data_IF_028683633572
#
_entry.id   IF_028683633572
#
_cell.length_a   1.000
_cell.length_b   1.000
_cell.length_c   1.000
_cell.angle_alpha   90.00
_cell.angle_beta   90.00
_cell.angle_gamma   90.00
#
_symmetry.space_group_name_H-M   'P 1'
#
loop_
_entity.id
_entity.type
_entity.pdbx_description
1 polymer ?
#
# COMPACT_ATOMS: atom_id res chain seq x y z
N UNK A 1 -3.92 -25.33 -62.22
CA UNK A 1 -2.34 -25.52 -62.23
C UNK A 1 -1.93 -24.71 -60.83
N UNK A 2 -1.41 -25.21 -60.23
CA UNK A 2 -0.21 -25.13 -59.46
C UNK A 2 0.33 -24.09 -58.69
N UNK A 3 0.45 -24.10 -57.26
CA UNK A 3 0.91 -23.18 -56.32
C UNK A 3 2.36 -22.56 -56.73
N UNK A 4 2.67 -21.32 -56.22
CA UNK A 4 3.91 -20.36 -55.71
C UNK A 4 3.60 -19.09 -56.11
N UNK A 5 3.95 -18.65 -54.71
CA UNK A 5 4.79 -17.92 -53.82
C UNK A 5 4.94 -17.22 -52.30
N UNK A 6 5.34 -17.76 -51.22
CA UNK A 6 4.77 -17.32 -50.33
C UNK A 6 6.29 -15.74 -50.12
N UNK A 7 6.14 -15.05 -49.19
CA UNK A 7 7.20 -13.76 -48.76
C UNK A 7 7.36 -12.55 -49.53
N UNK A 8 7.09 -11.19 -48.14
CA UNK A 8 7.94 -10.69 -47.92
C UNK A 8 7.27 -9.77 -46.54
N UNK A 9 8.00 -9.06 -45.78
CA UNK A 9 7.78 -7.63 -45.49
C UNK A 9 6.55 -7.67 -44.11
N UNK A 10 6.81 -8.14 -42.68
CA UNK A 10 7.97 -8.13 -41.88
C UNK A 10 8.16 -6.60 -41.74
N UNK A 11 7.14 -5.91 -41.94
CA UNK A 11 7.37 -4.26 -41.53
C UNK A 11 6.96 -4.32 -39.50
N UNK A 12 7.94 -3.66 -39.10
CA UNK A 12 7.67 -3.97 -37.90
C UNK A 12 6.93 -3.25 -37.08
N UNK A 13 5.83 -4.12 -36.37
CA UNK A 13 4.96 -3.60 -35.32
C UNK A 13 6.15 -3.16 -34.04
N UNK A 14 6.37 -2.03 -33.79
CA UNK A 14 7.02 -1.27 -32.76
C UNK A 14 6.45 -2.32 -31.68
N UNK A 15 6.79 -2.76 -31.36
CA UNK A 15 6.78 -3.57 -29.50
C UNK A 15 7.31 -2.72 -28.67
N UNK A 16 6.48 -1.31 -28.62
CA UNK A 16 7.21 -0.71 -27.21
C UNK A 16 7.00 -1.66 -26.03
N UNK A 17 6.96 -2.58 -25.80
CA UNK A 17 6.80 -2.74 -24.27
C UNK A 17 7.17 -1.74 -23.05
N UNK A 18 5.81 -0.91 -23.46
CA UNK A 18 5.84 -0.34 -21.92
C UNK A 18 6.33 -0.49 -20.26
N UNK A 19 6.97 -0.74 -20.20
CA UNK A 19 7.60 -1.52 -18.64
C UNK A 19 6.71 -0.89 -17.69
N UNK A 20 6.11 -1.69 -17.03
CA UNK A 20 5.04 -1.06 -15.92
C UNK A 20 5.58 -0.49 -15.06
N UNK A 21 6.10 0.49 -15.12
CA UNK A 21 7.52 1.01 -13.73
C UNK A 21 6.08 0.92 -12.25
N UNK A 22 6.35 0.15 -11.59
CA UNK A 22 5.98 0.24 -10.43
C UNK A 22 6.67 0.86 -9.50
N UNK A 23 6.21 1.47 -8.38
CA UNK A 23 6.31 2.12 -6.98
C UNK A 23 6.13 1.01 -6.08
N UNK A 24 6.82 1.34 -5.14
CA UNK A 24 6.65 0.35 -4.05
C UNK A 24 6.73 1.26 -2.94
N UNK A 25 5.71 1.13 -2.29
CA UNK A 25 4.72 2.19 -1.14
C UNK A 25 4.30 1.51 -0.05
N UNK A 26 4.50 2.22 0.72
CA UNK A 26 3.76 1.80 2.08
C UNK A 26 2.09 2.14 2.16
N UNK A 27 1.05 1.85 2.53
CA UNK A 27 -0.22 2.21 2.12
C UNK A 27 -0.65 2.34 3.90
N UNK A 28 -0.38 3.47 4.39
CA UNK A 28 -1.11 3.25 6.20
C UNK A 28 -2.59 3.91 6.26
N UNK A 29 -3.90 3.30 6.71
CA UNK A 29 -5.23 4.03 6.65
C UNK A 29 -5.01 4.19 8.43
N UNK A 30 -6.24 6.01 8.50
CA UNK A 30 -6.44 5.89 10.07
C UNK A 30 -6.53 5.14 10.46
N UNK A 31 -6.78 5.25 11.95
CA UNK A 31 -7.54 4.24 13.10
C UNK A 31 -8.95 4.33 12.84
N UNK A 32 -9.18 2.77 13.03
CA UNK A 32 -10.40 2.67 13.42
C UNK A 32 -11.50 2.10 11.88
N UNK A 33 -10.24 2.09 10.49
CA UNK A 33 -10.60 2.08 9.01
C UNK A 33 -11.27 1.10 9.12
N UNK A 34 -12.10 0.58 8.96
CA UNK A 34 -13.30 -0.65 8.94
C UNK A 34 -12.36 -1.83 8.02
N UNK A 35 -12.26 -2.81 8.24
CA UNK A 35 -11.47 -4.15 6.98
C UNK A 35 -11.82 -4.07 5.91
N UNK A 36 -13.15 -4.02 5.80
CA UNK A 36 -14.20 -3.71 4.23
C UNK A 36 -13.33 -2.68 3.38
N UNK A 37 -12.65 -1.13 4.09
CA UNK A 37 -12.43 -0.38 3.06
C UNK A 37 -10.99 -0.90 2.99
N UNK A 38 -10.23 -1.16 3.78
CA UNK A 38 -8.75 -1.63 3.81
C UNK A 38 -8.70 -2.69 2.24
N UNK A 39 -9.87 -4.04 2.36
CA UNK A 39 -10.12 -5.26 1.30
C UNK A 39 -9.92 -4.34 0.36
N UNK A 40 -11.23 -3.43 0.32
CA UNK A 40 -11.35 -2.75 -1.22
C UNK A 40 -10.41 -2.10 -1.83
N UNK A 41 -9.85 -1.63 -0.88
CA UNK A 41 -8.32 -0.71 -1.41
C UNK A 41 -7.04 -1.85 -1.78
N UNK A 42 -7.17 -2.55 -1.53
CA UNK A 42 -6.18 -3.89 -1.60
C UNK A 42 -6.92 -4.54 -3.50
N UNK A 43 -7.96 -4.88 -3.14
CA UNK A 43 -8.63 -5.23 -4.42
C UNK A 43 -8.66 -4.43 -5.77
N UNK A 44 -8.83 -3.05 -5.19
CA UNK A 44 -8.47 -2.01 -6.64
C UNK A 44 -7.41 -1.79 -7.06
N UNK A 45 -6.10 -1.73 -5.77
CA UNK A 45 -4.41 -2.17 -6.14
C UNK A 45 -4.49 -3.03 -7.42
N UNK A 46 -4.73 -4.25 -6.84
CA UNK A 46 -4.62 -5.35 -7.84
C UNK A 46 -5.21 -5.39 -8.89
N UNK A 47 -6.80 -4.89 -8.87
CA UNK A 47 -7.10 -4.78 -10.23
C UNK A 47 -7.03 -4.14 -11.12
N UNK A 48 -6.25 -2.92 -10.66
CA UNK A 48 -4.83 -2.07 -11.19
C UNK A 48 -3.43 -2.35 -11.79
N UNK A 49 -3.65 -4.11 -11.70
CA UNK A 49 -2.48 -4.47 -11.85
C UNK A 49 -1.27 -4.60 -10.82
N UNK A 50 -1.35 -3.86 -9.70
CA UNK A 50 -1.10 -3.63 -8.54
C UNK A 50 -0.52 -4.81 -7.75
N UNK A 51 0.43 -4.97 -6.99
CA UNK A 51 0.57 -6.24 -6.43
C UNK A 51 1.18 -6.28 -4.60
N UNK A 52 0.21 -6.62 -3.77
CA UNK A 52 0.40 -6.73 -1.88
C UNK A 52 1.51 -7.41 -1.44
N UNK A 53 2.60 -6.67 -1.31
CA UNK A 53 4.22 -7.36 -0.44
C UNK A 53 3.78 -7.69 0.86
N UNK A 54 3.23 -6.91 1.42
CA UNK A 54 3.37 -7.16 2.71
C UNK A 54 2.27 -6.95 3.42
N UNK A 55 1.31 -7.01 4.39
CA UNK A 55 0.31 -7.17 4.91
C UNK A 55 0.59 -6.34 6.49
N UNK A 56 -0.21 -5.22 6.65
CA UNK A 56 0.28 -4.67 8.57
C UNK A 56 -1.59 -5.40 8.95
N UNK A 57 -1.50 -5.53 10.01
CA UNK A 57 -2.44 -5.48 10.74
C UNK A 57 -2.22 -5.30 12.31
N UNK A 58 -3.20 -4.69 12.75
CA UNK A 58 -3.23 -4.46 14.08
C UNK A 58 -1.85 -3.66 14.55
N UNK A 59 -1.29 -2.36 13.61
CA UNK A 59 -0.07 -1.59 14.28
C UNK A 59 -0.90 -0.61 15.63
N UNK A 60 -0.33 -1.25 16.41
CA UNK A 60 -0.48 -0.56 17.78
C UNK A 60 0.39 0.77 17.85
N UNK A 61 -0.72 2.06 17.98
CA UNK A 61 0.91 3.07 18.16
C UNK A 61 1.16 2.83 19.77
N UNK A 62 2.49 3.13 19.87
CA UNK A 62 3.09 3.14 21.20
C UNK A 62 2.40 3.85 22.04
N UNK A 63 1.69 3.46 22.70
CA UNK A 63 0.88 4.56 24.09
C UNK A 63 1.47 4.12 25.29
N UNK A 64 2.01 4.95 25.61
CA UNK A 64 2.40 5.49 27.02
C UNK A 64 1.52 5.03 28.40
N UNK A 65 1.57 4.33 28.73
CA UNK A 65 0.10 3.52 29.52
C UNK A 65 0.70 4.18 30.77
N UNK A 66 -0.39 4.85 30.92
CA UNK A 66 -1.10 5.84 32.33
C UNK A 66 -1.77 4.23 33.16
N UNK A 67 -0.92 4.17 34.28
CA UNK A 67 -0.82 3.47 35.44
C UNK A 67 -2.13 2.85 35.93
N UNK A 68 -1.85 1.00 35.94
CA UNK A 68 -2.59 0.24 36.52
C UNK A 68 -3.32 1.41 38.14
N UNK A 69 -4.58 1.69 38.37
CA UNK A 69 -4.76 2.20 39.20
C UNK A 69 -5.11 1.23 40.79
N UNK A 70 -4.22 1.71 41.84
CA UNK A 70 -4.21 0.67 43.27
C UNK A 70 -4.96 -0.52 43.83
N UNK A 71 -6.50 -0.53 42.87
CA UNK A 71 -7.24 -1.31 43.12
C UNK A 71 -7.20 -2.40 41.96
N UNK A 72 -6.57 -3.63 41.79
CA UNK A 72 -6.29 -4.74 41.17
C UNK A 72 -7.53 -5.16 40.37
N UNK A 73 -7.98 -4.44 39.43
CA UNK A 73 -8.76 -4.83 37.87
C UNK A 73 -8.18 -4.52 36.97
N UNK A 74 -6.87 -4.77 36.25
CA UNK A 74 -6.65 -5.44 34.94
C UNK A 74 -7.32 -6.12 34.44
N UNK A 75 -8.71 -5.49 33.50
CA UNK A 75 -9.56 -6.36 33.09
C UNK A 75 -8.72 -6.25 31.46
N UNK A 76 -8.09 -7.23 30.77
CA UNK A 76 -7.14 -7.59 30.39
C UNK A 76 -8.00 -7.61 28.61
N UNK A 77 -9.18 -7.86 28.82
CA UNK A 77 -10.36 -8.62 27.70
C UNK A 77 -11.00 -7.06 26.93
N UNK A 78 -11.16 -6.28 28.38
CA UNK A 78 -12.33 -4.76 27.79
C UNK A 78 -11.07 -4.17 27.13
N UNK A 79 -10.06 -4.36 27.43
CA UNK A 79 -8.67 -3.14 26.78
C UNK A 79 -8.36 -3.46 25.56
N UNK A 80 -8.43 -4.82 24.83
CA UNK A 80 -7.94 -5.65 23.71
C UNK A 80 -9.20 -5.05 22.61
N UNK A 81 -10.41 -4.99 23.24
CA UNK A 81 -11.36 -4.51 21.76
C UNK A 81 -11.19 -2.91 22.27
N UNK A 82 -11.09 -2.12 23.30
CA UNK A 82 -10.54 -0.62 22.94
C UNK A 82 -9.20 -0.10 22.13
N UNK A 83 -8.41 -1.86 22.07
CA UNK A 83 -7.12 -1.22 21.71
C UNK A 83 -7.37 -1.86 19.89
N UNK A 84 -8.65 -2.41 19.88
CA UNK A 84 -8.80 -2.40 18.09
C UNK A 84 -9.16 -1.32 17.77
N UNK A 85 -9.80 -0.21 17.71
CA UNK A 85 -9.85 1.20 17.32
C UNK A 85 -8.86 2.03 17.82
N UNK A 86 -7.81 2.00 17.89
CA UNK A 86 -6.41 2.33 17.94
C UNK A 86 -5.77 2.33 17.24
N UNK A 87 -5.58 1.10 16.34
CA UNK A 87 -4.62 0.02 15.85
C UNK A 87 -5.26 0.89 13.94
N UNK A 88 -3.61 1.35 13.68
CA UNK A 88 -4.07 1.46 11.89
C UNK A 88 -3.67 0.32 11.35
N UNK A 89 -4.05 0.25 10.53
CA UNK A 89 -3.94 -0.98 9.49
C UNK A 89 -3.59 -0.64 8.25
N UNK A 90 -3.01 -1.24 7.71
CA UNK A 90 -1.62 -1.12 6.54
C UNK A 90 -1.48 -1.75 5.47
N UNK A 91 -1.20 -1.91 4.49
CA UNK A 91 -0.30 -2.64 3.65
C UNK A 91 0.79 -2.45 2.63
N UNK A 92 1.88 -2.83 2.67
CA UNK A 92 3.23 -2.49 1.59
C UNK A 92 2.55 -3.11 0.01
N UNK A 93 2.84 -2.29 -1.24
CA UNK A 93 2.28 -2.98 -2.43
C UNK A 93 3.79 -2.30 -3.43
N UNK A 94 3.80 -3.15 -4.50
CA UNK A 94 4.43 -2.31 -5.48
C UNK A 94 2.80 -1.97 -6.47
N UNK A 95 3.11 -0.65 -7.32
CA UNK A 95 1.50 -1.01 -7.76
C UNK A 95 2.00 1.01 -8.85
N UNK A 96 1.54 0.86 -10.15
CA UNK A 96 1.14 2.11 -10.95
C UNK A 96 1.13 3.37 -10.15
N UNK A 97 1.58 3.95 -10.99
CA UNK A 97 1.28 5.51 -10.22
C UNK A 97 -0.30 5.99 -10.19
N UNK A 98 -0.96 5.80 -11.54
CA UNK A 98 -2.38 6.18 -11.65
C UNK A 98 -3.08 5.15 -10.87
N UNK A 99 -2.36 4.15 -10.73
CA UNK A 99 -3.68 3.28 -9.59
C UNK A 99 -3.11 4.11 -8.18
N UNK A 100 -2.36 4.29 -7.66
CA UNK A 100 -2.06 5.00 -6.29
C UNK A 100 -2.71 6.31 -6.27
N UNK A 101 -2.75 7.35 -7.31
CA UNK A 101 -3.38 8.40 -7.24
C UNK A 101 -4.89 8.18 -7.43
N UNK A 102 -5.27 6.94 -7.97
CA UNK A 102 -7.06 6.53 -7.45
C UNK A 102 -7.16 6.33 -6.35
N UNK A 103 -6.53 5.60 -5.39
CA UNK A 103 -6.35 4.56 -4.41
C UNK A 103 -6.30 6.05 -3.30
N UNK A 104 -5.18 6.76 -3.57
CA UNK A 104 -5.63 8.32 -2.50
C UNK A 104 -6.91 8.88 -2.61
N UNK A 105 -8.10 8.75 -3.50
CA UNK A 105 -8.85 9.42 -3.91
C UNK A 105 -10.09 8.53 -3.59
N UNK A 106 -9.55 7.23 -3.67
CA UNK A 106 -11.11 6.06 -3.75
C UNK A 106 -11.61 6.95 -2.23
N UNK A 107 -11.44 6.61 -1.07
CA UNK A 107 -12.05 7.26 0.16
C UNK A 107 -12.12 7.97 0.70
N UNK A 108 -13.12 9.04 1.22
CA UNK A 108 -13.00 10.72 1.50
C UNK A 108 -12.87 10.45 3.22
N UNK A 109 -13.74 9.44 4.01
CA UNK A 109 -13.37 9.56 5.39
C UNK A 109 -12.69 8.53 5.81
N UNK A 110 -11.85 7.62 5.37
CA UNK A 110 -10.57 6.88 5.38
C UNK A 110 -9.46 7.06 4.38
N UNK A 111 -9.21 8.25 3.96
CA UNK A 111 -8.10 8.59 3.25
C UNK A 111 -6.64 7.90 3.49
N UNK A 112 -6.12 7.25 3.30
CA UNK A 112 -4.99 7.01 3.06
C UNK A 112 -3.60 7.68 3.31
N UNK A 113 -2.42 6.98 3.90
CA UNK A 113 -1.16 7.97 3.33
C UNK A 113 -0.49 6.91 2.90
N UNK A 114 0.34 7.67 1.49
CA UNK A 114 0.87 6.54 0.91
C UNK A 114 2.03 7.19 0.98
N UNK A 115 3.61 6.54 1.40
CA UNK A 115 4.90 6.70 0.73
C UNK A 115 5.29 5.64 0.29
N UNK A 116 6.51 6.64 -0.38
CA UNK A 116 7.27 5.47 -1.25
C UNK A 116 7.82 4.81 0.11
N UNK A 117 8.05 3.37 -0.30
CA UNK A 117 9.33 2.68 0.29
C UNK A 117 10.75 2.66 0.12
N UNK A 118 11.43 3.63 0.93
CA UNK A 118 12.82 3.52 0.59
C UNK A 118 14.13 2.88 1.85
N UNK A 119 14.77 2.40 0.90
CA UNK A 119 15.69 1.30 1.82
C UNK A 119 16.88 2.46 2.57
N UNK A 120 16.76 2.14 3.89
CA UNK A 120 17.58 2.76 4.86
C UNK A 120 18.89 1.78 4.75
N UNK A 121 19.90 3.35 4.64
CA UNK A 121 21.50 2.52 4.57
C UNK A 121 21.80 2.82 6.28
N UNK A 122 22.71 1.84 6.69
CA UNK A 122 23.28 1.80 7.98
C UNK A 122 23.93 3.60 8.54
N UNK A 123 24.81 4.16 7.17
CA UNK A 123 26.02 4.94 7.03
C UNK A 123 25.03 6.45 6.68
N UNK A 124 23.69 6.83 7.88
CA UNK A 124 23.66 8.40 7.87
C UNK A 124 23.72 9.25 6.54
N UNK A 125 23.88 8.84 5.58
CA UNK A 125 23.89 9.86 4.30
C UNK A 125 22.48 10.20 4.02
N UNK A 126 21.21 11.21 4.98
CA UNK A 126 20.14 11.46 4.46
C UNK A 126 20.20 12.61 3.40
N UNK A 127 20.41 12.12 2.20
CA UNK A 127 19.87 13.16 1.10
C UNK A 127 18.16 13.43 0.67
N UNK A 128 18.04 14.54 1.37
CA UNK A 128 16.44 14.89 1.10
C UNK A 128 16.57 15.88 0.09
N UNK A 129 15.21 14.54 -0.91
CA UNK A 129 14.70 15.29 -1.86
C UNK A 129 13.88 16.21 -1.78
N UNK A 130 13.69 17.17 -1.56
CA UNK A 130 12.39 18.08 -1.54
C UNK A 130 11.54 17.78 -2.71
N UNK A 131 10.80 17.12 -2.08
CA UNK A 131 9.43 16.09 -3.14
C UNK A 131 8.73 17.23 -3.57
N UNK A 132 8.60 17.69 -4.89
CA UNK A 132 7.14 18.40 -5.75
C UNK A 132 6.59 17.31 -5.85
N UNK A 133 5.71 17.33 -6.34
CA UNK A 133 4.14 16.82 -7.13
C UNK A 133 3.92 17.61 -7.92
#
# INVERSE_FOLDING_TARGET
MKLSLAAILLGALPMVLAAKVLKSVIVTFPKGTPDSVVTQAKDSLVASGGIITHEYRNMIPVVSYDSCNTHNLCNTYSYISSISNHASSGFAAEAPVNALQTLATQDTQYKPDIEEDKVVTANGDYVGDVGTF
#
